data_IF_414340907157
#
_entry.id   IF_414340907157
#
_cell.length_a   1.000
_cell.length_b   1.000
_cell.length_c   1.000
_cell.angle_alpha   90.00
_cell.angle_beta   90.00
_cell.angle_gamma   90.00
#
_symmetry.space_group_name_H-M   'P 1'
#
loop_
_entity.id
_entity.type
_entity.pdbx_description
1 polymer ?
#
# COMPACT_ATOMS: atom_id res chain seq x y z
N UNK A 1 50.44 -39.68 -15.50
CA UNK A 1 48.70 -39.28 -15.18
C UNK A 1 48.77 -38.26 -14.72
N UNK A 2 48.15 -37.68 -15.64
CA UNK A 2 47.58 -36.12 -15.87
C UNK A 2 46.39 -36.08 -15.07
N UNK A 3 46.47 -35.61 -13.72
CA UNK A 3 45.32 -34.79 -13.42
C UNK A 3 44.19 -33.82 -13.62
N UNK A 4 43.26 -33.93 -14.56
CA UNK A 4 42.42 -32.31 -15.05
C UNK A 4 41.22 -32.85 -14.26
N UNK A 5 42.08 -31.52 -13.10
CA UNK A 5 40.75 -30.70 -12.31
C UNK A 5 39.38 -30.35 -13.05
N UNK A 6 38.67 -31.18 -13.21
CA UNK A 6 37.21 -30.56 -14.18
C UNK A 6 36.22 -30.07 -12.93
N UNK A 7 36.59 -28.36 -12.70
CA UNK A 7 35.59 -27.61 -12.02
C UNK A 7 34.32 -27.71 -12.54
N UNK A 8 33.32 -28.11 -11.97
CA UNK A 8 32.31 -28.04 -12.92
C UNK A 8 31.46 -26.26 -11.95
N UNK A 9 30.77 -25.87 -12.88
CA UNK A 9 30.54 -24.61 -12.75
C UNK A 9 28.94 -24.91 -12.15
N UNK A 10 29.05 -24.69 -10.55
CA UNK A 10 27.63 -24.75 -10.13
C UNK A 10 27.57 -22.89 -9.76
N UNK A 11 26.83 -22.69 -11.28
CA UNK A 11 26.71 -21.23 -11.82
C UNK A 11 25.16 -21.13 -11.76
N UNK A 12 24.67 -20.88 -10.69
CA UNK A 12 23.47 -20.14 -10.52
C UNK A 12 22.02 -20.20 -11.31
N UNK A 13 21.06 -20.61 -10.83
CA UNK A 13 19.80 -20.33 -11.44
C UNK A 13 19.56 -19.40 -11.62
N UNK A 14 19.47 -18.61 -12.57
CA UNK A 14 18.66 -17.52 -13.07
C UNK A 14 17.31 -17.32 -12.94
N UNK A 15 16.97 -17.75 -11.93
CA UNK A 15 15.38 -17.27 -11.14
C UNK A 15 15.02 -16.69 -12.30
N UNK A 16 14.07 -16.55 -12.90
CA UNK A 16 13.31 -15.74 -13.98
C UNK A 16 12.44 -14.64 -13.18
N UNK A 17 13.17 -13.35 -13.82
CA UNK A 17 12.96 -12.29 -13.22
C UNK A 17 11.83 -11.96 -12.41
N UNK A 18 12.33 -11.45 -11.23
CA UNK A 18 10.76 -10.87 -10.60
C UNK A 18 10.49 -9.37 -11.35
N UNK A 19 10.09 -9.52 -12.34
CA UNK A 19 9.14 -8.47 -13.27
C UNK A 19 8.09 -7.71 -12.27
N UNK A 20 9.93 -6.90 -12.41
CA UNK A 20 9.30 -5.38 -11.25
C UNK A 20 7.82 -5.09 -12.16
N UNK A 21 6.74 -5.10 -11.96
CA UNK A 21 5.69 -4.26 -12.33
C UNK A 21 6.08 -2.56 -12.34
N UNK A 22 5.71 -2.10 -13.61
CA UNK A 22 6.96 -0.84 -14.26
C UNK A 22 5.61 0.12 -13.80
N UNK A 23 6.31 0.57 -12.16
CA UNK A 23 5.84 1.79 -11.39
C UNK A 23 4.28 2.51 -11.46
N UNK A 24 3.27 1.67 -11.16
CA UNK A 24 2.15 1.93 -11.78
C UNK A 24 2.12 2.96 -10.11
N UNK A 25 1.90 4.28 -10.56
CA UNK A 25 1.27 4.81 -8.94
C UNK A 25 0.34 4.57 -8.57
N UNK A 26 1.31 3.86 -7.28
CA UNK A 26 0.02 3.77 -6.53
C UNK A 26 -0.91 4.14 -5.95
N UNK A 27 -1.88 4.60 -6.19
CA UNK A 27 -2.70 5.71 -5.46
C UNK A 27 -3.25 5.16 -3.87
N UNK A 28 -2.46 6.08 -3.27
CA UNK A 28 -2.91 5.98 -1.44
C UNK A 28 -3.62 6.67 -1.09
N UNK A 29 -3.98 6.08 -0.30
CA UNK A 29 -5.03 7.29 0.76
C UNK A 29 -5.26 7.17 1.68
N UNK A 30 -5.91 8.25 2.53
CA UNK A 30 -5.77 8.43 4.15
C UNK A 30 -7.31 9.21 4.15
N UNK A 31 -7.45 8.45 5.63
CA UNK A 31 -8.44 9.20 6.40
C UNK A 31 -8.41 9.73 7.58
N UNK A 32 -9.31 10.90 7.96
CA UNK A 32 -8.88 11.83 8.39
C UNK A 32 -10.51 11.75 9.05
N UNK A 33 -10.45 12.07 10.71
CA UNK A 33 -11.46 12.49 11.78
C UNK A 33 -11.19 13.80 11.69
N UNK A 34 -12.32 14.51 11.97
CA UNK A 34 -12.60 15.63 12.17
C UNK A 34 -12.69 15.59 13.88
N UNK A 35 -11.94 16.60 14.07
CA UNK A 35 -11.99 17.14 15.80
C UNK A 35 -12.89 17.43 16.69
N UNK A 36 -12.83 16.85 17.60
CA UNK A 36 -13.90 16.90 18.99
C UNK A 36 -14.19 18.37 18.99
N UNK A 37 -13.02 19.15 19.29
CA UNK A 37 -13.59 20.39 19.53
C UNK A 37 -13.65 21.44 18.75
N UNK A 38 -12.70 21.44 17.57
CA UNK A 38 -13.15 22.17 16.46
C UNK A 38 -12.92 21.29 15.21
N UNK A 39 -14.22 21.03 15.01
CA UNK A 39 -14.96 20.66 13.74
C UNK A 39 -14.07 20.93 12.17
N UNK A 40 -13.10 21.79 11.80
CA UNK A 40 -12.25 22.46 10.89
C UNK A 40 -11.36 21.70 11.32
N UNK A 41 -10.37 21.12 12.44
CA UNK A 41 -9.37 20.45 12.32
C UNK A 41 -9.26 19.00 12.07
N UNK A 42 -8.85 18.31 11.19
CA UNK A 42 -8.94 17.09 10.50
C UNK A 42 -7.14 16.73 10.88
N UNK A 43 -7.73 15.36 11.58
CA UNK A 43 -6.40 14.44 12.00
C UNK A 43 -6.60 13.05 11.04
N UNK A 44 -5.44 13.06 10.49
CA UNK A 44 -5.06 11.43 9.90
C UNK A 44 -5.24 10.48 10.89
N UNK A 45 -6.26 9.21 10.83
CA UNK A 45 -5.48 8.33 11.02
C UNK A 45 -5.44 6.77 10.48
N UNK A 46 -6.06 6.74 9.58
CA UNK A 46 -5.88 5.29 8.69
C UNK A 46 -5.03 5.57 7.39
N UNK A 47 -4.10 4.76 7.36
CA UNK A 47 -3.63 5.07 5.54
C UNK A 47 -4.18 3.78 5.21
N UNK A 48 -4.22 3.72 3.84
CA UNK A 48 -4.64 2.87 2.69
C UNK A 48 -4.05 2.90 1.64
N UNK A 49 -2.99 1.70 1.59
CA UNK A 49 -2.16 1.40 0.80
C UNK A 49 -2.66 -0.02 0.11
N UNK A 50 -1.75 -0.42 -1.25
CA UNK A 50 -2.34 -1.41 -1.47
C UNK A 50 -2.38 -1.74 -3.47
N UNK A 51 -2.28 -2.69 -4.01
CA UNK A 51 -1.87 -3.06 -5.82
C UNK A 51 -3.24 -2.87 -5.88
N UNK A 52 -4.29 -2.80 -4.91
CA UNK A 52 -5.83 -2.78 -5.89
C UNK A 52 -6.29 -1.22 -6.10
N UNK A 53 -7.71 -1.12 -6.21
CA UNK A 53 -8.69 -0.10 -5.86
C UNK A 53 -8.65 0.64 -4.54
N UNK A 54 -7.60 1.40 -3.94
CA UNK A 54 -7.50 1.84 -2.45
C UNK A 54 -8.60 3.14 -2.43
N UNK A 55 -9.03 3.57 -3.60
CA UNK A 55 -10.06 4.73 -3.54
C UNK A 55 -11.26 3.72 -3.12
N UNK A 56 -11.96 2.73 -3.52
CA UNK A 56 -13.24 1.91 -3.01
C UNK A 56 -12.91 1.56 -1.24
N UNK A 57 -11.69 0.99 -1.36
CA UNK A 57 -11.41 0.62 0.23
C UNK A 57 -11.53 1.93 1.00
N UNK A 58 -11.15 3.03 0.61
CA UNK A 58 -11.30 3.81 1.79
C UNK A 58 -12.48 4.28 1.50
N UNK A 59 -13.17 4.59 0.69
CA UNK A 59 -15.06 4.82 1.15
C UNK A 59 -15.27 3.90 1.80
N UNK A 60 -15.35 2.90 1.91
CA UNK A 60 -15.61 1.67 2.26
C UNK A 60 -15.78 1.93 3.81
N UNK A 61 -14.18 1.99 4.39
CA UNK A 61 -13.76 1.99 6.00
C UNK A 61 -14.08 3.56 6.48
N UNK A 62 -14.09 4.25 5.44
CA UNK A 62 -14.46 5.63 6.03
C UNK A 62 -16.63 5.76 5.98
N UNK A 63 -16.99 4.91 5.35
CA UNK A 63 -18.70 4.90 5.52
C UNK A 63 -19.12 4.00 6.68
N UNK A 64 -17.94 2.93 6.72
CA UNK A 64 -17.84 1.99 7.95
C UNK A 64 -17.79 2.70 9.47
N UNK A 65 -16.91 3.11 9.71
CA UNK A 65 -16.46 4.08 10.80
C UNK A 65 -17.52 5.24 10.79
N UNK A 66 -18.15 5.80 9.91
CA UNK A 66 -19.01 7.22 10.30
C UNK A 66 -20.48 6.36 10.66
N UNK A 67 -20.95 4.66 10.51
CA UNK A 67 -22.34 4.62 11.18
C UNK A 67 -22.09 4.20 12.41
N UNK A 68 -21.10 4.37 13.45
CA UNK A 68 -20.76 4.75 15.08
C UNK A 68 -20.47 6.21 15.12
N UNK A 69 -19.59 6.83 14.09
CA UNK A 69 -19.98 8.56 14.68
C UNK A 69 -20.18 9.13 13.18
N UNK A 70 -21.55 9.51 12.84
CA UNK A 70 -21.68 10.13 11.67
C UNK A 70 -21.26 11.61 11.43
N UNK A 71 -20.57 11.59 9.81
CA UNK A 71 -19.70 12.55 9.71
C UNK A 71 -18.84 13.17 10.06
N UNK A 72 -18.17 12.04 10.90
CA UNK A 72 -16.93 12.45 11.74
C UNK A 72 -15.33 11.92 10.73
N UNK A 73 -16.10 11.05 9.69
CA UNK A 73 -14.91 10.40 8.86
C UNK A 73 -14.47 10.89 7.69
N UNK A 74 -13.65 11.17 7.35
CA UNK A 74 -13.24 11.82 5.54
C UNK A 74 -11.89 10.84 4.83
N UNK A 75 -12.46 10.61 3.80
CA UNK A 75 -11.23 10.13 2.99
C UNK A 75 -10.80 11.05 1.62
N UNK A 76 -9.57 11.18 1.75
CA UNK A 76 -8.87 11.76 0.51
C UNK A 76 -7.35 11.04 -0.14
N UNK A 77 -6.68 11.41 -1.70
CA UNK A 77 -5.72 10.67 -1.81
C UNK A 77 -4.91 11.83 -1.26
N UNK A 78 -3.60 11.18 -0.48
CA UNK A 78 -2.55 11.19 -0.51
C UNK A 78 -1.59 12.00 -1.52
N UNK A 79 -1.35 12.86 -1.09
CA UNK A 79 -0.37 13.71 -2.36
C UNK A 79 1.27 13.64 -2.02
#
# INVERSE_FOLDING_TARGET
MKAKLLLLCVATCLAPGCQQDPGGEVDAYTISRSGVMFQDEQFDVVDVYGFSDNQAMAREIAEYLNRQEPNTYRYRKKE
#
